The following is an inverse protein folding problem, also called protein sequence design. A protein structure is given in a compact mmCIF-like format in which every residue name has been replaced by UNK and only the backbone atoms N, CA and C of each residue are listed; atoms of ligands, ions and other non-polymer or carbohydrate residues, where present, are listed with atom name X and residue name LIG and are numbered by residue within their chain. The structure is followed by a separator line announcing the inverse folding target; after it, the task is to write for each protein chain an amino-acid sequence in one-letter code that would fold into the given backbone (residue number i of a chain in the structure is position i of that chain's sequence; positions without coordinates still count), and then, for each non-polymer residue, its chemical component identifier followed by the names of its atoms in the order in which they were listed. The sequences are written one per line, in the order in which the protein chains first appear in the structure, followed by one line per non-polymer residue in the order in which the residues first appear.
data_IF_581032807534
#
_entry.id   IF_581032807534
#
_cell.length_a   1.000
_cell.length_b   1.000
_cell.length_c   1.000
_cell.angle_alpha   90.00
_cell.angle_beta   90.00
_cell.angle_gamma   90.00
#
_symmetry.space_group_name_H-M   'P 1'
#
loop_
_entity.id
_entity.type
_entity.pdbx_description
1 polymer ?
#
# COMPACT_ATOMS: atom_id res chain seq x y z
N UNK A 1 -22.24 4.34 -23.41
CA UNK A 1 -22.19 5.10 -22.05
C UNK A 1 -21.30 6.42 -22.14
N UNK A 2 -21.61 7.76 -21.42
CA UNK A 2 -20.93 8.59 -21.14
C UNK A 2 -19.67 8.93 -20.62
N UNK A 3 -18.50 8.98 -20.98
CA UNK A 3 -17.73 9.21 -19.39
C UNK A 3 -18.25 9.41 -18.54
N UNK A 4 -18.93 10.80 -18.40
CA UNK A 4 -19.19 11.28 -16.93
C UNK A 4 -19.58 10.01 -16.66
N UNK A 5 -20.97 9.56 -16.71
CA UNK A 5 -21.70 8.21 -15.99
C UNK A 5 -20.62 7.21 -15.29
N UNK A 6 -19.79 6.82 -16.09
CA UNK A 6 -19.15 5.70 -15.53
C UNK A 6 -17.74 6.64 -14.79
N UNK A 7 -17.58 7.69 -14.49
CA UNK A 7 -16.84 8.29 -13.73
C UNK A 7 -17.50 8.19 -12.14
N UNK A 8 -18.96 8.87 -12.37
CA UNK A 8 -19.87 9.16 -11.17
C UNK A 8 -19.87 7.56 -10.51
N UNK A 9 -20.30 6.57 -11.26
CA UNK A 9 -20.57 5.35 -10.51
C UNK A 9 -19.15 4.51 -10.42
N UNK A 10 -18.20 5.46 -10.77
CA UNK A 10 -16.71 4.77 -10.06
C UNK A 10 -16.58 5.95 -8.46
N UNK A 11 -16.98 6.81 -9.04
CA UNK A 11 -17.07 7.55 -7.65
C UNK A 11 -17.71 6.89 -6.35
N UNK A 12 -18.80 6.62 -6.98
CA UNK A 12 -19.79 6.07 -5.69
C UNK A 12 -19.43 4.72 -5.07
N UNK A 13 -19.18 4.05 -5.62
CA UNK A 13 -17.76 2.87 -5.37
C UNK A 13 -17.39 2.70 -4.54
N UNK A 14 -16.57 3.70 -4.88
CA UNK A 14 -15.04 4.21 -3.67
C UNK A 14 -15.70 4.45 -2.28
N UNK A 15 -16.83 5.77 -2.74
CA UNK A 15 -17.04 6.10 -1.46
C UNK A 15 -18.06 4.74 -0.41
N UNK A 16 -18.96 4.19 -1.23
CA UNK A 16 -19.61 3.54 -0.68
C UNK A 16 -18.91 2.16 -0.05
N UNK A 17 -17.69 1.74 -0.61
CA UNK A 17 -16.66 0.79 -0.35
C UNK A 17 -15.68 1.32 1.19
N UNK A 18 -15.49 3.16 0.55
CA UNK A 18 -15.05 3.82 1.83
C UNK A 18 -15.89 3.99 3.14
N UNK A 19 -17.04 4.35 3.13
CA UNK A 19 -18.05 3.93 4.20
C UNK A 19 -18.06 2.82 4.78
N UNK A 20 -17.95 1.46 4.71
CA UNK A 20 -17.90 0.46 5.25
C UNK A 20 -16.82 0.45 6.39
N UNK A 21 -15.91 1.26 6.78
CA UNK A 21 -15.11 1.29 7.92
C UNK A 21 -15.68 1.96 8.94
N UNK A 22 -16.60 2.75 8.44
CA UNK A 22 -17.31 4.03 9.70
C UNK A 22 -17.85 2.61 10.83
N UNK A 23 -17.97 2.88 11.98
CA UNK A 23 -18.45 2.90 13.19
C UNK A 23 -19.45 1.75 13.43
N UNK A 24 -20.55 2.38 12.08
CA UNK A 24 -22.02 2.02 12.12
C UNK A 24 -22.80 0.71 11.65
N UNK A 25 -21.03 0.12 11.17
CA UNK A 25 -21.98 -1.50 10.78
C UNK A 25 -22.65 -1.18 9.33
N UNK A 26 -23.25 -2.40 9.54
CA UNK A 26 -24.28 -2.60 8.41
C UNK A 26 -25.48 -1.49 8.03
N UNK A 27 -25.43 -0.88 9.12
CA UNK A 27 -26.04 0.68 8.92
C UNK A 27 -25.44 1.81 8.19
N UNK A 28 -24.26 1.49 7.63
CA UNK A 28 -23.54 2.26 6.69
C UNK A 28 -24.09 1.70 5.23
N UNK A 29 -24.85 0.62 4.65
CA UNK A 29 -24.95 0.89 3.75
C UNK A 29 -26.74 1.38 3.56
N UNK A 30 -27.29 1.47 4.56
CA UNK A 30 -28.58 2.50 4.74
C UNK A 30 -28.13 3.63 4.51
N UNK A 31 -27.24 4.37 5.07
CA UNK A 31 -26.98 5.46 4.97
C UNK A 31 -25.95 5.82 4.21
N UNK A 32 -25.39 5.32 3.03
CA UNK A 32 -24.87 5.56 1.73
C UNK A 32 -25.96 5.41 0.75
N UNK A 33 -26.89 4.58 0.70
CA UNK A 33 -28.00 4.42 0.11
C UNK A 33 -29.00 5.60 -0.11
N UNK A 34 -29.43 5.97 1.05
CA UNK A 34 -29.99 7.24 1.55
C UNK A 34 -29.61 8.40 0.92
N UNK A 35 -27.90 8.67 1.42
CA UNK A 35 -27.37 9.45 0.99
C UNK A 35 -27.22 10.20 -0.69
N UNK A 36 -27.16 8.53 -1.00
CA UNK A 36 -27.14 8.48 -2.67
C UNK A 36 -28.70 8.83 -3.27
N UNK A 37 -29.57 8.30 -2.51
CA UNK A 37 -30.99 8.69 -2.82
C UNK A 37 -31.15 10.58 -2.74
N UNK A 38 -30.56 10.68 -1.93
CA UNK A 38 -31.09 11.87 -1.97
C UNK A 38 -30.19 13.04 -2.54
N UNK A 39 -29.03 12.61 -3.03
CA UNK A 39 -28.59 13.68 -4.16
C UNK A 39 -29.14 13.08 -5.45
N UNK A 40 -29.60 12.12 -5.52
CA UNK A 40 -30.63 11.81 -6.77
C UNK A 40 -32.08 12.52 -6.93
N UNK A 41 -32.26 12.45 -5.93
CA UNK A 41 -33.29 13.81 -6.14
C UNK A 41 -33.10 15.64 -5.77
N UNK A 42 -32.23 16.11 -5.35
CA UNK A 42 -31.36 17.36 -5.36
C UNK A 42 -31.00 17.92 -6.21
N UNK A 43 -29.82 16.74 -7.16
CA UNK A 43 -28.89 17.31 -7.75
C UNK A 43 -29.28 17.72 -9.57
N UNK A 44 -30.33 16.77 -9.71
CA UNK A 44 -31.24 17.10 -11.00
C UNK A 44 -32.14 17.88 -11.13
N UNK A 45 -32.90 18.69 -9.93
CA UNK A 45 -33.72 19.88 -10.00
C UNK A 45 -33.24 20.82 -9.72
N UNK A 46 -31.68 21.20 -9.14
CA UNK A 46 -31.03 22.32 -9.24
C UNK A 46 -30.23 22.51 -10.23
N UNK A 47 -29.55 21.19 -11.28
CA UNK A 47 -28.91 20.92 -12.69
C UNK A 47 -29.12 20.38 -13.52
N UNK A 48 -30.71 21.10 -13.97
CA UNK A 48 -31.01 19.90 -15.26
C UNK A 48 -30.40 19.53 -16.12
N UNK A 49 -29.04 20.42 -16.61
CA UNK A 49 -28.27 19.87 -17.64
C UNK A 49 -27.14 18.99 -17.28
N UNK A 50 -26.77 18.16 -16.32
CA UNK A 50 -25.98 17.81 -15.98
C UNK A 50 -25.97 16.34 -15.93
N UNK A 51 -26.97 15.53 -15.76
CA UNK A 51 -26.76 14.11 -15.69
C UNK A 51 -28.32 13.76 -15.20
N UNK A 52 -29.36 12.76 -16.09
CA UNK A 52 -30.62 12.34 -15.51
C UNK A 52 -30.36 11.86 -14.10
N UNK A 53 -31.40 11.55 -13.89
CA UNK A 53 -31.91 11.09 -12.26
C UNK A 53 -31.50 9.59 -12.14
N UNK A 54 -31.75 8.43 -13.03
CA UNK A 54 -31.20 7.52 -13.04
C UNK A 54 -30.01 7.03 -12.67
N UNK A 55 -29.08 7.98 -13.37
CA UNK A 55 -27.69 7.64 -13.29
C UNK A 55 -26.94 8.15 -11.81
N UNK A 56 -27.39 8.75 -10.87
CA UNK A 56 -27.62 9.31 -9.25
C UNK A 56 -28.29 7.96 -8.51
N UNK A 57 -29.53 7.32 -8.80
CA UNK A 57 -30.13 6.33 -8.55
C UNK A 57 -29.17 5.30 -8.37
N UNK A 58 -28.74 4.70 -9.61
CA UNK A 58 -27.57 3.42 -9.59
C UNK A 58 -26.40 3.75 -9.50
N UNK A 59 -25.96 5.03 -9.19
CA UNK A 59 -24.62 5.03 -8.28
C UNK A 59 -24.92 4.87 -6.86
N UNK A 60 -26.36 5.43 -6.11
CA UNK A 60 -26.44 5.08 -5.09
C UNK A 60 -26.35 3.57 -4.91
N UNK A 61 -27.32 2.29 -5.68
CA UNK A 61 -27.43 1.03 -5.65
C UNK A 61 -25.73 0.40 -5.41
N UNK A 62 -24.95 0.91 -6.56
CA UNK A 62 -23.50 0.73 -6.42
C UNK A 62 -22.92 1.28 -5.11
N UNK A 63 -22.92 1.94 -5.04
CA UNK A 63 -22.63 2.36 -3.36
C UNK A 63 -22.67 1.71 -2.17
N UNK A 64 -24.15 1.02 -2.13
CA UNK A 64 -24.83 0.31 -1.49
C UNK A 64 -24.08 -1.31 -1.16
N UNK A 65 -24.18 -1.43 -2.55
CA UNK A 65 -23.35 -2.59 -2.95
C UNK A 65 -21.72 -3.16 -2.70
N UNK A 66 -21.25 -1.87 -3.06
CA UNK A 66 -20.35 -1.57 -2.42
C UNK A 66 -19.43 -1.91 -0.98
N UNK A 67 -20.50 -0.91 -0.66
CA UNK A 67 -20.39 -0.79 1.14
C UNK A 67 -20.89 -2.54 1.74
N UNK A 68 -21.45 -3.34 1.37
CA UNK A 68 -22.26 -4.14 1.70
C UNK A 68 -21.17 -5.70 1.03
N UNK A 69 -20.66 -5.44 0.11
CA UNK A 69 -19.45 -6.40 -0.18
C UNK A 69 -18.38 -6.11 0.89
N UNK A 70 -17.77 -4.56 1.21
CA UNK A 70 -16.36 -4.45 1.66
C UNK A 70 -16.86 -4.93 3.36
N UNK A 71 -18.11 -4.72 3.74
CA UNK A 71 -18.23 -5.08 5.49
C UNK A 71 -18.24 -6.92 5.31
N UNK A 72 -19.07 -7.43 4.22
CA UNK A 72 -19.26 -8.48 4.05
C UNK A 72 -17.72 -9.50 3.85
N UNK A 73 -16.32 -8.69 3.04
CA UNK A 73 -14.94 -9.04 3.58
C UNK A 73 -14.05 -8.62 4.34
N UNK A 74 -15.20 -7.94 5.88
CA UNK A 74 -14.15 -7.19 7.08
C UNK A 74 -13.59 -8.79 7.31
N UNK A 75 -12.18 -8.60 7.51
CA UNK A 75 -11.96 -10.37 8.55
C UNK A 75 -12.71 -10.54 9.50
N UNK A 76 -12.69 -11.69 9.53
CA UNK A 76 -13.37 -12.08 11.07
C UNK A 76 -12.44 -13.36 11.48
N UNK A 77 -12.01 -12.96 13.09
CA UNK A 77 -11.46 -14.31 13.66
C UNK A 77 -12.19 -15.75 13.61
N UNK A 78 -11.91 -16.85 12.81
CA UNK A 78 -12.45 -17.90 12.60
C UNK A 78 -12.57 -18.75 14.28
N UNK A 79 -13.56 -19.45 13.97
CA UNK A 79 -14.36 -20.39 15.27
C UNK A 79 -12.98 -21.11 16.31
N UNK A 80 -11.83 -21.76 15.91
CA UNK A 80 -10.46 -21.88 16.01
C UNK A 80 -9.22 -20.63 16.13
N UNK A 81 -9.62 -19.69 15.69
CA UNK A 81 -8.29 -18.39 15.83
C UNK A 81 -7.81 -18.14 17.45
N UNK A 82 -6.60 -18.62 17.33
CA UNK A 82 -5.90 -18.21 18.20
C UNK A 82 -6.23 -17.19 19.35
N UNK A 83 -6.26 -15.85 18.95
CA UNK A 83 -6.80 -14.55 19.67
C UNK A 83 -8.31 -14.93 20.98
N UNK A 84 -9.04 -15.95 19.99
CA UNK A 84 -9.96 -16.50 20.96
C UNK A 84 -9.48 -17.52 22.86
N UNK A 85 -8.46 -17.29 22.54
CA UNK A 85 -7.43 -18.03 23.70
C UNK A 85 -7.28 -16.94 24.67
N UNK A 86 -7.36 -17.38 26.13
CA UNK A 86 -7.39 -16.29 27.20
C UNK A 86 -5.61 -15.81 26.92
N UNK A 87 -5.08 -14.39 27.20
CA UNK A 87 -4.27 -14.10 27.52
C UNK A 87 -2.65 -14.77 28.35
N UNK A 88 -2.03 -15.39 27.43
CA UNK A 88 -1.42 -15.98 28.71
C UNK A 88 0.06 -16.82 28.25
N UNK A 89 1.02 -17.38 29.00
CA UNK A 89 2.45 -17.74 28.31
C UNK A 89 1.75 -19.40 27.64
N UNK A 90 2.11 -18.97 26.31
CA UNK A 90 1.90 -20.02 25.20
C UNK A 90 3.17 -20.52 24.25
N UNK A 91 2.84 -20.91 23.83
CA UNK A 91 4.48 -21.86 22.92
C UNK A 91 3.42 -21.95 21.46
N UNK A 92 3.61 -21.11 20.56
CA UNK A 92 3.01 -21.17 19.50
C UNK A 92 3.79 -22.08 18.16
N UNK A 93 3.44 -22.59 17.21
CA UNK A 93 4.25 -23.15 16.17
C UNK A 93 3.45 -23.11 15.06
N UNK A 94 3.96 -22.87 14.20
CA UNK A 94 3.91 -22.16 12.58
C UNK A 94 4.50 -21.43 11.49
N UNK A 95 4.27 -21.51 10.35
CA UNK A 95 4.69 -21.07 9.41
C UNK A 95 4.76 -19.52 9.49
N UNK A 96 6.59 -18.98 9.13
CA UNK A 96 6.69 -17.68 8.85
C UNK A 96 6.31 -16.98 7.32
N UNK A 97 5.25 -16.10 7.54
CA UNK A 97 4.53 -15.44 6.65
C UNK A 97 5.24 -14.10 6.17
N UNK A 98 5.95 -13.32 6.60
CA UNK A 98 6.99 -12.34 5.97
C UNK A 98 8.37 -12.19 6.58
N UNK A 99 9.25 -11.54 6.05
CA UNK A 99 10.27 -11.07 6.56
C UNK A 99 10.50 -10.42 7.70
N UNK A 100 11.28 -10.83 8.98
CA UNK A 100 11.15 -10.16 10.25
C UNK A 100 12.16 -8.70 9.80
N UNK A 101 11.25 -8.02 10.32
CA UNK A 101 11.37 -5.96 10.46
C UNK A 101 11.58 -5.89 11.67
N UNK A 102 12.83 -4.40 11.75
CA UNK A 102 12.72 -3.56 12.93
C UNK A 102 11.42 -3.16 13.22
N UNK A 103 10.72 -3.26 14.76
CA UNK A 103 10.14 -1.86 15.44
C UNK A 103 10.94 -0.83 15.96
N UNK A 104 10.31 0.74 15.88
CA UNK A 104 11.19 1.40 16.90
C UNK A 104 11.71 1.30 18.23
N UNK A 105 11.13 0.04 18.66
CA UNK A 105 12.23 -0.36 20.27
C UNK A 105 12.68 -0.71 19.88
N UNK A 106 13.52 -1.45 18.43
CA UNK A 106 14.87 -2.15 18.35
C UNK A 106 14.50 -3.91 17.96
N UNK A 107 13.35 -4.10 18.53
CA UNK A 107 12.73 -5.66 18.76
C UNK A 107 12.53 -5.74 17.46
N UNK A 108 12.81 -7.21 16.98
CA UNK A 108 11.85 -7.46 16.01
C UNK A 108 11.00 -7.82 15.81
N UNK A 109 10.41 -7.74 14.43
CA UNK A 109 8.50 -8.46 14.50
C UNK A 109 8.40 -8.90 13.22
N UNK A 110 7.39 -9.74 13.27
CA UNK A 110 6.94 -10.91 11.85
C UNK A 110 6.23 -11.65 12.27
N UNK A 111 4.95 -11.97 11.31
CA UNK A 111 3.79 -12.46 11.32
C UNK A 111 3.80 -14.03 11.12
N UNK A 112 3.09 -14.62 12.09
CA UNK A 112 3.36 -15.87 11.96
C UNK A 112 2.24 -16.97 11.58
N UNK A 113 2.17 -17.77 10.56
CA UNK A 113 0.57 -18.35 10.55
C UNK A 113 0.53 -19.64 11.77
N UNK A 114 -0.15 -19.25 12.79
CA UNK A 114 0.01 -20.05 13.89
C UNK A 114 -1.06 -21.71 13.10
N UNK A 115 -0.56 -22.62 13.73
CA UNK A 115 -0.89 -24.26 13.09
C UNK A 115 -1.16 -24.67 14.66
N UNK A 116 -0.22 -24.77 15.40
CA UNK A 116 -0.80 -25.18 16.28
C UNK A 116 -0.38 -24.35 18.12
N UNK A 117 -0.94 -24.34 19.07
CA UNK A 117 -0.61 -23.68 20.28
C UNK A 117 -0.51 -24.27 21.71
N UNK A 118 0.41 -24.47 22.76
CA UNK A 118 0.09 -24.60 23.63
C UNK A 118 0.26 -24.44 24.78
N UNK A 119 0.16 -24.44 26.02
CA UNK A 119 0.15 -23.24 27.07
C UNK A 119 1.54 -23.76 27.48
N UNK A 120 2.47 -22.59 28.36
CA UNK A 120 4.11 -23.08 28.53
C UNK A 120 3.78 -23.88 29.74
N UNK A 121 3.07 -23.92 30.80
CA UNK A 121 3.06 -24.12 32.01
C UNK A 121 2.04 -25.31 32.33
N UNK A 122 1.90 -25.92 30.91
CA UNK A 122 1.09 -27.86 31.04
C UNK A 122 1.75 -28.26 30.21
N UNK A 123 1.69 -29.20 30.24
CA UNK A 123 2.31 -30.79 29.61
C UNK A 123 1.00 -30.91 28.60
N UNK A 124 -0.18 -30.09 28.27
CA UNK A 124 -1.03 -30.75 27.87
C UNK A 124 -1.07 -30.48 26.00
N UNK A 125 -1.87 -31.42 25.75
CA UNK A 125 -1.63 -31.31 24.00
C UNK A 125 -1.74 -30.54 23.17
N UNK A 126 -0.62 -30.11 22.20
CA UNK A 126 -1.38 -29.05 21.69
C UNK A 126 -2.59 -29.06 20.73
N UNK A 127 -2.80 -27.83 21.21
CA UNK A 127 -4.34 -27.61 20.60
C UNK A 127 -4.05 -27.02 18.76
N UNK A 128 -4.75 -27.53 17.51
CA UNK A 128 -4.58 -27.04 16.81
C UNK A 128 -5.40 -25.85 16.72
N UNK A 129 -5.02 -24.90 16.12
CA UNK A 129 -5.19 -22.96 15.95
C UNK A 129 -4.99 -22.92 14.28
N UNK A 130 -6.22 -21.91 14.00
CA UNK A 130 -5.99 -21.16 12.61
C UNK A 130 -5.40 -19.46 13.13
N UNK A 131 -5.24 -18.74 12.32
CA UNK A 131 -5.31 -17.24 11.90
C UNK A 131 -3.95 -17.18 12.30
N UNK A 132 -3.16 -15.55 12.25
CA UNK A 132 -2.12 -15.07 11.62
C UNK A 132 -1.62 -14.63 13.01
N UNK A 133 -0.54 -14.82 13.79
CA UNK A 133 -0.02 -13.71 14.92
C UNK A 133 0.86 -12.91 14.83
N UNK A 134 0.84 -11.62 15.45
CA UNK A 134 1.71 -10.62 15.34
C UNK A 134 2.97 -10.92 16.49
N UNK A 135 3.85 -11.20 15.69
CA UNK A 135 5.12 -11.51 16.85
C UNK A 135 5.95 -10.86 17.20
N UNK A 136 6.80 -10.12 18.19
CA UNK A 136 7.78 -9.32 18.58
C UNK A 136 8.53 -9.76 19.48
N UNK A 137 9.62 -9.59 18.99
CA UNK A 137 10.98 -10.22 19.87
C UNK A 137 12.38 -9.91 19.51
N UNK A 138 13.10 -10.24 20.66
CA UNK A 138 14.56 -9.69 20.55
C UNK A 138 15.06 -9.48 19.35
N UNK A 139 16.04 -8.97 18.60
CA UNK A 139 16.36 -8.83 17.28
C UNK A 139 17.32 -10.21 17.08
N UNK A 140 18.25 -10.34 18.01
CA UNK A 140 19.23 -11.62 17.59
C UNK A 140 18.32 -12.66 17.48
N UNK A 141 17.41 -12.80 17.90
CA UNK A 141 16.02 -14.05 17.40
C UNK A 141 15.66 -14.00 16.42
N UNK A 142 15.93 -13.09 15.77
CA UNK A 142 15.11 -12.96 14.49
C UNK A 142 16.48 -13.02 13.25
N UNK A 143 17.72 -13.23 13.27
CA UNK A 143 18.84 -13.26 12.55
C UNK A 143 18.47 -14.56 11.84
N UNK A 144 18.52 -14.85 10.35
CA UNK A 144 18.46 -16.26 10.22
C UNK A 144 17.21 -16.26 9.65
N UNK A 145 15.98 -16.18 10.20
CA UNK A 145 14.72 -16.25 9.82
C UNK A 145 14.33 -15.70 8.33
N UNK A 146 13.39 -16.21 7.59
CA UNK A 146 13.35 -16.89 6.26
C UNK A 146 11.28 -16.75 6.04
N UNK A 147 11.16 -16.37 5.24
CA UNK A 147 9.17 -16.76 5.13
C UNK A 147 9.34 -18.01 4.60
N UNK A 148 8.50 -18.50 5.27
CA UNK A 148 8.07 -20.17 4.43
C UNK A 148 8.86 -21.35 5.95
N UNK A 149 9.38 -20.97 6.62
CA UNK A 149 9.93 -21.80 7.68
C UNK A 149 8.45 -22.19 8.64
N UNK A 150 9.09 -22.90 9.17
CA UNK A 150 8.32 -23.25 10.56
C UNK A 150 9.22 -23.25 11.68
N UNK A 151 8.81 -22.34 12.20
CA UNK A 151 9.19 -21.69 13.86
C UNK A 151 8.27 -22.10 15.28
N UNK A 152 8.82 -22.74 15.93
CA UNK A 152 8.56 -22.49 17.39
C UNK A 152 8.64 -21.41 18.43
N UNK A 153 7.62 -20.54 18.91
CA UNK A 153 7.49 -19.19 19.29
C UNK A 153 7.37 -19.23 20.63
N UNK A 154 8.12 -19.59 21.72
CA UNK A 154 7.90 -19.33 22.99
C UNK A 154 7.35 -17.65 23.51
N UNK A 155 6.32 -17.15 24.27
CA UNK A 155 6.00 -15.84 24.59
C UNK A 155 4.93 -15.83 25.07
N UNK A 156 4.08 -14.69 25.83
CA UNK A 156 3.30 -14.27 26.48
C UNK A 156 2.19 -13.87 24.76
N UNK A 157 0.97 -14.49 24.86
CA UNK A 157 -0.67 -14.00 24.23
C UNK A 157 -1.02 -13.09 24.27
N UNK A 158 -0.81 -11.72 23.28
CA UNK A 158 -1.85 -10.74 23.75
C UNK A 158 -2.41 -9.97 22.85
N UNK A 159 -3.81 -9.69 23.28
CA UNK A 159 -4.36 -8.99 22.48
C UNK A 159 -4.26 -7.84 22.27
N UNK A 160 -4.03 -6.79 20.91
CA UNK A 160 -3.88 -5.88 20.63
C UNK A 160 -4.89 -4.45 21.00
N UNK A 161 -4.46 -4.23 21.70
CA UNK A 161 -5.11 -2.50 22.21
C UNK A 161 -5.65 -1.39 21.18
N UNK A 162 -6.83 -1.35 21.39
CA UNK A 162 -7.24 -0.19 20.39
C UNK A 162 -6.45 0.74 20.72
N UNK A 163 -6.73 2.34 19.96
CA UNK A 163 -6.26 3.61 19.94
C UNK A 163 -6.69 3.78 21.39
N UNK A 164 -5.91 4.03 22.20
CA UNK A 164 -5.88 4.97 23.87
C UNK A 164 -6.62 6.67 23.76
N UNK A 165 -6.08 7.13 22.34
CA UNK A 165 -6.37 8.39 22.31
C UNK A 165 -7.49 8.75 21.12
N UNK A 166 -8.32 9.70 21.05
CA UNK A 166 -8.98 10.33 19.93
C UNK A 166 -7.39 10.67 18.85
N UNK A 167 -7.70 9.91 17.78
CA UNK A 167 -6.70 10.54 16.79
C UNK A 167 -5.55 9.64 16.96
N UNK A 168 -5.11 9.15 17.89
CA UNK A 168 -4.25 8.09 17.72
C UNK A 168 -4.28 7.12 16.90
N UNK A 169 -3.26 6.37 16.38
CA UNK A 169 -3.21 5.45 15.53
C UNK A 169 -3.66 4.42 16.23
N UNK A 170 -4.31 3.54 15.61
CA UNK A 170 -5.44 2.44 16.27
C UNK A 170 -4.52 1.17 15.60
N UNK A 171 -3.77 0.63 16.50
CA UNK A 171 -3.03 -0.88 16.26
C UNK A 171 -3.95 -1.96 16.04
N UNK A 172 -4.96 -2.19 16.80
CA UNK A 172 -6.09 -3.03 16.83
C UNK A 172 -6.49 -3.33 15.36
N UNK A 173 -7.19 -1.69 15.12
CA UNK A 173 -8.06 -1.77 13.53
C UNK A 173 -6.86 -2.53 12.58
N UNK A 174 -5.80 -1.97 12.58
CA UNK A 174 -4.81 -1.55 11.71
C UNK A 174 -4.47 -3.40 11.56
N UNK A 175 -4.23 -4.51 12.81
CA UNK A 175 -3.85 -5.32 12.72
C UNK A 175 -5.16 -6.34 11.92
N UNK A 176 -6.67 -6.06 12.60
CA UNK A 176 -7.61 -6.89 12.30
C UNK A 176 -8.16 -6.81 10.48
N UNK A 177 -7.34 -5.74 9.92
CA UNK A 177 -7.73 -5.23 8.87
C UNK A 177 -6.84 -6.30 7.53
N UNK A 178 -5.83 -6.11 8.13
CA UNK A 178 -4.71 -7.55 7.93
C UNK A 178 -4.93 -9.16 8.29
N UNK A 179 -6.08 -9.63 8.76
CA UNK A 179 -6.54 -10.70 9.58
C UNK A 179 -6.26 -11.09 10.82
N UNK A 180 -5.29 -10.23 11.01
CA UNK A 180 -4.27 -10.46 12.32
C UNK A 180 -5.14 -10.12 14.09
N UNK A 181 -5.76 -10.98 14.41
CA UNK A 181 -6.48 -10.64 15.51
C UNK A 181 -5.70 -10.62 17.32
N UNK A 182 -4.65 -11.51 17.30
CA UNK A 182 -3.73 -11.77 18.29
C UNK A 182 -2.29 -11.27 17.87
N UNK A 183 -1.31 -11.31 19.30
CA UNK A 183 0.06 -10.83 18.83
C UNK A 183 0.61 -11.86 20.26
N UNK A 184 1.93 -12.04 20.21
CA UNK A 184 3.01 -13.07 20.72
C UNK A 184 4.27 -11.82 21.16
N UNK A 185 4.73 -11.81 22.27
CA UNK A 185 5.65 -11.07 22.97
C UNK A 185 6.77 -12.47 23.01
N UNK A 186 7.32 -12.49 22.23
CA UNK A 186 8.21 -13.55 22.40
C UNK A 186 9.63 -13.49 23.03
N UNK A 187 9.57 -14.58 23.47
CA UNK A 187 11.35 -14.61 24.64
C UNK A 187 11.67 -15.31 24.25
N UNK A 188 11.13 -16.39 23.01
CA UNK A 188 12.39 -17.41 22.67
C UNK A 188 12.09 -17.44 20.75
N UNK A 189 12.89 -18.17 20.14
CA UNK A 189 12.08 -18.12 18.16
C UNK A 189 13.03 -19.57 18.42
N UNK A 190 12.39 -20.72 17.84
CA UNK A 190 13.55 -21.81 17.15
C UNK A 190 13.19 -22.09 16.29
N UNK A 191 13.87 -22.13 14.73
CA UNK A 191 13.66 -22.85 13.46
C UNK A 191 13.28 -24.25 13.36
N UNK A 192 12.15 -24.30 13.08
CA UNK A 192 11.99 -26.15 13.41
C UNK A 192 12.46 -27.20 11.79
N UNK A 193 12.04 -25.53 10.75
CA UNK A 193 12.76 -26.32 9.33
C UNK A 193 13.83 -25.13 8.68
N UNK A 194 15.09 -25.73 8.21
CA UNK A 194 15.57 -25.03 6.95
C UNK A 194 14.82 -23.94 6.19
N UNK A 195 15.54 -22.56 6.01
CA UNK A 195 14.73 -21.94 5.08
C UNK A 195 14.78 -22.34 3.55
N UNK A 196 12.94 -22.48 2.92
CA UNK A 196 13.59 -23.21 1.07
C UNK A 196 14.11 -22.35 0.52
N UNK A 197 15.24 -23.30 -0.32
CA UNK A 197 16.19 -22.56 -0.99
C UNK A 197 15.93 -22.07 -1.96
N UNK A 198 15.19 -21.55 -2.47
CA UNK A 198 14.39 -20.51 -3.37
C UNK A 198 13.70 -19.60 -3.24
N UNK A 199 13.26 -18.91 -3.88
CA UNK A 199 12.38 -17.66 -3.13
C UNK A 199 12.77 -15.94 -3.55
N UNK A 200 11.45 -15.21 -3.27
CA UNK A 200 11.68 -14.17 -4.07
C UNK A 200 12.70 -13.08 -2.64
N UNK A 201 12.60 -14.10 -1.63
CA UNK A 201 13.70 -13.56 -0.96
C UNK A 201 15.09 -13.43 -0.80
N UNK A 202 15.14 -15.00 -1.87
CA UNK A 202 16.59 -14.93 -2.20
C UNK A 202 16.95 -13.69 -3.22
N UNK A 203 16.34 -13.48 -4.21
CA UNK A 203 16.87 -12.46 -4.88
C UNK A 203 16.76 -10.93 -4.10
N UNK A 204 15.71 -10.63 -3.33
CA UNK A 204 15.96 -9.63 -2.31
C UNK A 204 16.86 -9.70 -1.51
N UNK A 205 17.67 -10.54 -0.67
CA UNK A 205 19.26 -11.17 -0.44
C UNK A 205 19.93 -10.85 -1.07
N UNK A 206 20.59 -10.93 -2.68
CA UNK A 206 21.18 -10.76 -3.34
C UNK A 206 21.49 -9.41 -3.97
N UNK A 207 20.22 -8.65 -3.87
CA UNK A 207 20.25 -7.54 -4.05
C UNK A 207 20.90 -6.55 -2.53
N UNK A 208 20.53 -6.58 -1.82
CA UNK A 208 20.75 -6.59 -0.79
C UNK A 208 22.21 -6.48 -0.50
N UNK A 209 22.71 -7.81 -0.38
CA UNK A 209 23.75 -7.94 -0.38
C UNK A 209 24.70 -7.29 -1.23
N UNK A 210 24.17 -7.38 -2.60
CA UNK A 210 25.59 -6.45 -3.27
C UNK A 210 25.26 -4.49 -3.14
N UNK A 211 24.40 -4.51 -2.78
CA UNK A 211 24.47 -2.56 -2.71
C UNK A 211 25.47 -2.65 -1.12
N UNK A 212 25.61 -3.27 -0.03
CA UNK A 212 25.93 -3.67 1.46
C UNK A 212 27.45 -3.76 0.83
N UNK A 213 27.96 -4.10 0.32
CA UNK A 213 29.32 -4.88 -0.27
C UNK A 213 29.84 -3.61 -0.87
N UNK A 214 28.88 -2.88 -1.85
CA UNK A 214 29.69 -1.86 -2.55
C UNK A 214 29.62 -0.61 -2.11
N UNK A 215 28.86 0.28 -0.91
CA UNK A 215 28.21 0.98 -0.52
C UNK A 215 28.58 1.09 1.18
N UNK A 216 28.42 -0.10 1.59
CA UNK A 216 29.07 -0.41 3.14
C UNK A 216 27.34 0.27 4.09
N UNK A 217 27.70 -0.03 4.95
CA UNK A 217 26.31 0.17 6.22
C UNK A 217 26.64 1.56 6.48
N UNK A 218 25.33 2.63 6.51
CA UNK A 218 24.22 2.51 6.78
C UNK A 218 23.72 2.26 4.61
N UNK A 219 24.67 3.07 4.18
CA UNK A 219 24.15 3.45 2.62
C UNK A 219 23.99 2.35 1.66
N UNK A 220 24.52 1.16 1.52
CA UNK A 220 23.63 0.10 1.04
C UNK A 220 22.51 -0.51 1.01
N UNK A 221 22.09 -0.91 2.40
CA UNK A 221 20.60 -0.73 3.03
C UNK A 221 19.78 0.32 2.75
N UNK A 222 20.12 1.64 2.76
CA UNK A 222 19.29 2.72 2.29
C UNK A 222 19.01 2.78 1.18
N UNK A 223 19.35 2.23 -0.26
CA UNK A 223 19.95 2.25 -1.67
C UNK A 223 19.01 1.32 -1.78
N UNK A 224 18.88 0.10 -1.29
CA UNK A 224 17.89 -1.16 -1.49
C UNK A 224 16.81 -0.40 -0.77
N UNK A 225 16.42 -0.27 0.54
CA UNK A 225 15.26 0.69 0.81
C UNK A 225 14.35 1.45 -0.43
N UNK A 226 15.66 2.38 -1.26
CA UNK A 226 15.05 3.11 -1.99
C UNK A 226 14.54 2.56 -3.68
N UNK A 227 15.03 1.33 -3.80
CA UNK A 227 14.67 0.45 -4.86
C UNK A 227 13.77 -1.06 -4.43
N UNK A 228 13.63 -1.36 -3.53
CA UNK A 228 12.87 -2.49 -3.75
C UNK A 228 11.35 -1.98 -2.33
N UNK A 229 11.74 -0.90 -1.40
CA UNK A 229 10.67 -0.02 -0.49
C UNK A 229 11.25 -0.64 0.47
N UNK A 230 11.07 -0.22 1.34
CA UNK A 230 10.75 -0.75 3.03
C UNK A 230 10.09 -1.53 3.57
N UNK A 231 9.08 -2.17 2.84
CA UNK A 231 8.60 -3.38 3.32
C UNK A 231 9.27 -4.42 2.97
N UNK A 232 10.62 -4.29 1.81
CA UNK A 232 11.02 -5.49 1.43
C UNK A 232 12.69 -5.27 2.07
N UNK A 233 12.80 -4.36 2.58
CA UNK A 233 14.08 -3.92 3.18
C UNK A 233 13.92 -3.12 4.41
N UNK A 234 14.96 -3.63 5.89
CA UNK A 234 14.50 -3.38 6.77
C UNK A 234 15.55 -1.92 7.01
N UNK A 235 15.04 -1.09 7.49
CA UNK A 235 15.85 0.29 7.47
C UNK A 235 15.95 0.71 9.44
N UNK A 236 16.88 1.21 9.50
CA UNK A 236 16.55 1.99 11.37
C UNK A 236 16.01 2.77 11.52
N UNK A 237 15.43 2.95 12.51
CA UNK A 237 14.39 3.74 12.96
C UNK A 237 14.89 5.37 12.56
N UNK A 238 15.83 5.30 13.33
CA UNK A 238 16.46 6.87 13.60
C UNK A 238 16.85 7.06 11.71
N UNK A 239 17.35 6.68 10.97
CA UNK A 239 17.45 6.80 9.54
C UNK A 239 16.16 6.88 8.90
N UNK A 240 14.79 6.15 9.20
CA UNK A 240 14.11 6.93 9.19
C UNK A 240 13.21 7.99 9.53
N UNK A 241 13.41 8.17 10.44
CA UNK A 241 13.03 9.90 11.73
C UNK A 241 13.57 10.92 10.71
N UNK A 242 15.01 10.61 10.56
CA UNK A 242 15.78 11.50 9.39
C UNK A 242 14.51 11.79 8.20
N UNK A 243 14.36 10.83 7.51
CA UNK A 243 13.80 11.06 6.37
C UNK A 243 12.54 11.67 6.61
N UNK A 244 11.82 11.26 7.45
CA UNK A 244 10.24 11.41 7.59
C UNK A 244 10.43 13.37 8.38
N UNK A 245 11.13 13.76 8.61
CA UNK A 245 11.89 15.18 9.45
C UNK A 245 12.12 15.70 8.33
N UNK A 246 12.45 15.34 7.47
CA UNK A 246 12.85 16.37 6.00
C UNK A 246 11.86 16.06 5.18
N UNK A 247 11.00 15.46 4.98
CA UNK A 247 9.54 15.36 4.30
C UNK A 247 9.93 14.30 2.97
N UNK A 248 11.75 13.33 2.92
CA UNK A 248 11.49 12.37 2.01
C UNK A 248 10.65 11.02 2.52
N UNK A 249 10.17 10.96 3.33
CA UNK A 249 9.53 9.69 3.44
C UNK A 249 9.10 8.50 2.05
N UNK A 250 8.15 9.51 1.66
CA UNK A 250 8.00 9.07 0.11
C UNK A 250 9.05 8.52 -0.29
N UNK A 251 10.44 9.09 -0.22
CA UNK A 251 11.21 7.84 -0.85
C UNK A 251 11.66 6.44 -0.37
N UNK A 252 11.88 6.20 0.41
CA UNK A 252 11.63 5.02 1.21
C UNK A 252 10.72 4.38 1.29
N UNK A 253 9.51 4.55 1.04
CA UNK A 253 8.37 3.58 0.38
C UNK A 253 8.40 2.98 -0.73
N UNK A 254 8.39 1.94 -1.59
CA UNK A 254 8.27 1.35 -2.77
C UNK A 254 7.15 2.23 -3.59
N UNK A 255 7.70 3.15 -4.17
CA UNK A 255 6.87 4.31 -4.95
C UNK A 255 6.47 3.65 -6.44
N UNK A 256 5.36 3.85 -7.01
CA UNK A 256 4.86 3.38 -8.25
C UNK A 256 6.09 4.09 -9.23
N UNK A 257 7.02 5.15 -9.28
CA UNK A 257 8.20 5.44 -10.33
C UNK A 257 9.21 4.49 -10.33
N UNK A 258 9.84 3.27 -9.75
CA UNK A 258 10.17 2.80 -9.52
C UNK A 258 10.19 1.31 -10.26
N UNK A 259 8.76 1.25 -10.17
CA UNK A 259 7.87 0.26 -10.92
C UNK A 259 7.96 0.66 -12.81
N UNK A 260 7.41 1.92 -12.75
CA UNK A 260 7.33 3.25 -14.02
C UNK A 260 8.68 2.57 -14.39
N UNK A 261 9.90 2.93 -14.00
CA UNK A 261 11.03 3.01 -14.38
C UNK A 261 11.67 1.66 -15.05
N UNK A 262 11.69 0.68 -14.18
CA UNK A 262 12.16 -0.52 -14.33
C UNK A 262 11.53 -1.11 -16.01
N UNK A 263 10.14 -0.80 -15.87
CA UNK A 263 9.46 -0.84 -16.94
C UNK A 263 10.10 -0.32 -18.50
N UNK A 264 10.13 1.11 -17.73
CA UNK A 264 10.84 1.59 -19.10
C UNK A 264 11.91 1.12 -19.20
N UNK A 265 13.04 0.78 -18.90
CA UNK A 265 14.52 0.63 -18.81
C UNK A 265 14.12 -0.78 -19.81
N UNK A 266 13.16 -1.68 -19.08
CA UNK A 266 13.53 -3.05 -19.81
C UNK A 266 12.79 -3.05 -21.25
N UNK A 267 12.00 -2.12 -21.50
CA UNK A 267 11.05 -2.00 -22.76
C UNK A 267 12.33 -1.19 -24.01
N UNK A 268 12.79 -0.36 -23.21
CA UNK A 268 13.64 0.49 -24.09
C UNK A 268 15.27 -0.49 -24.45
N UNK A 269 15.59 -1.73 -23.28
CA UNK A 269 16.69 -2.64 -23.99
C UNK A 269 16.09 -3.56 -24.94
N UNK A 270 14.74 -3.41 -24.90
CA UNK A 270 13.90 -4.50 -26.24
C UNK A 270 13.10 -3.38 -27.25
N UNK A 271 13.91 -2.62 -27.53
CA UNK A 271 13.00 -1.52 -28.56
C UNK A 271 12.81 -1.73 -29.78
N UNK A 272 14.01 -3.11 -30.13
CA UNK A 272 14.21 -3.90 -31.46
C UNK A 272 12.94 -5.26 -31.28
N UNK A 273 12.60 -5.61 -30.34
CA UNK A 273 11.88 -6.72 -30.07
C UNK A 273 10.34 -6.68 -30.53
N UNK A 274 9.52 -7.36 -31.24
CA UNK A 274 8.46 -7.48 -31.60
C UNK A 274 7.76 -7.79 -30.60
N UNK A 275 6.13 -6.62 -31.10
CA UNK A 275 4.87 -6.25 -29.55
C UNK A 275 4.91 -7.19 -29.06
N UNK A 276 4.75 -8.83 -29.10
CA UNK A 276 4.38 -9.74 -28.49
C UNK A 276 5.17 -9.81 -27.38
N UNK A 277 6.86 -9.76 -27.53
CA UNK A 277 7.84 -10.01 -26.81
C UNK A 277 7.97 -8.94 -25.87
N UNK A 278 8.04 -7.45 -26.33
CA UNK A 278 7.71 -6.50 -25.66
C UNK A 278 6.32 -6.85 -24.30
N UNK A 279 5.02 -7.35 -24.58
CA UNK A 279 4.69 -7.54 -23.71
C UNK A 279 4.29 -8.42 -23.30
N UNK A 280 5.32 -9.68 -23.26
CA UNK A 280 6.08 -10.84 -22.15
C UNK A 280 6.79 -10.06 -21.40
N UNK A 281 7.90 -9.42 -21.95
CA UNK A 281 9.05 -8.86 -21.13
C UNK A 281 8.54 -7.75 -20.36
N UNK A 282 7.41 -7.15 -20.68
CA UNK A 282 6.76 -5.65 -19.71
C UNK A 282 5.38 -6.29 -18.61
N UNK A 283 5.15 -7.56 -18.78
CA UNK A 283 4.60 -8.46 -18.07
C UNK A 283 5.31 -9.39 -17.01
N UNK A 284 6.32 -9.79 -17.76
CA UNK A 284 7.20 -10.78 -16.86
C UNK A 284 7.95 -9.41 -15.20
N UNK A 285 8.33 -8.25 -16.01
CA UNK A 285 8.92 -7.37 -15.09
C UNK A 285 8.00 -6.94 -14.17
N UNK A 286 7.04 -6.20 -14.55
CA UNK A 286 5.34 -5.98 -13.62
C UNK A 286 5.69 -7.43 -12.78
N UNK A 287 5.27 -8.23 -13.13
CA UNK A 287 4.97 -9.58 -11.71
C UNK A 287 6.22 -9.26 -11.01
N UNK A 288 7.38 -10.18 -11.80
CA UNK A 288 8.96 -10.00 -10.79
C UNK A 288 9.05 -8.48 -10.02
N UNK A 289 8.36 -7.64 -10.48
CA UNK A 289 8.45 -6.24 -9.22
C UNK A 289 7.35 -6.42 -8.37
N UNK A 290 6.33 -6.65 -8.76
CA UNK A 290 4.94 -6.87 -7.66
C UNK A 290 5.51 -7.95 -6.65
N UNK A 291 5.96 -9.13 -7.17
CA UNK A 291 6.51 -10.03 -5.81
C UNK A 291 7.64 -9.68 -5.16
N UNK A 292 9.06 -9.08 -5.87
CA UNK A 292 10.02 -8.21 -5.55
C UNK A 292 9.62 -6.90 -3.86
N UNK A 293 8.94 -6.27 -4.27
CA UNK A 293 8.52 -5.29 -3.50
C UNK A 293 7.43 -5.70 -2.64
N UNK A 294 7.00 -6.82 -2.44
CA UNK A 294 6.05 -7.59 -2.09
C UNK A 294 4.43 -7.20 -1.94
N UNK A 295 3.85 -6.29 -2.52
CA UNK A 295 2.71 -6.12 -3.19
C UNK A 295 1.94 -5.02 -2.55
N UNK A 296 2.82 -3.95 -2.45
CA UNK A 296 2.63 -2.46 -1.74
C UNK A 296 1.21 -1.98 -2.61
N UNK A 297 0.39 -1.44 -1.57
CA UNK A 297 -0.68 -0.63 -2.35
C UNK A 297 -0.47 0.33 -3.52
N UNK A 298 1.02 1.14 -3.62
CA UNK A 298 1.47 1.57 -4.47
C UNK A 298 1.66 1.28 -5.88
N UNK A 299 2.29 -0.17 -5.00
CA UNK A 299 3.16 -0.55 -6.09
C UNK A 299 1.97 -1.70 -7.01
N UNK A 300 1.14 -2.34 -6.55
CA UNK A 300 -0.15 -2.72 -7.06
C UNK A 300 -0.91 -2.17 -7.75
N UNK A 301 -0.93 -0.67 -7.63
CA UNK A 301 -1.58 0.55 -8.58
C UNK A 301 -0.58 0.72 -9.42
N UNK A 302 0.77 1.04 -9.77
CA UNK A 302 1.46 1.01 -10.42
C UNK A 302 1.84 0.00 -11.63
N UNK A 303 1.36 -1.39 -11.26
CA UNK A 303 1.25 -2.58 -11.76
C UNK A 303 0.60 -2.60 -13.03
N UNK A 304 -1.30 -2.08 -12.55
CA UNK A 304 -2.26 -2.27 -13.47
C UNK A 304 -2.48 -1.08 -14.14
N UNK A 305 -1.91 0.00 -13.72
CA UNK A 305 -1.61 1.10 -14.55
C UNK A 305 -1.11 0.91 -16.08
N UNK A 306 0.54 0.04 -15.58
CA UNK A 306 1.59 0.03 -16.55
C UNK A 306 1.51 -1.24 -17.27
N UNK A 307 0.25 -2.59 -16.87
CA UNK A 307 -0.33 -3.02 -17.98
C UNK A 307 -0.95 -2.85 -18.67
N UNK A 308 -2.09 -1.30 -18.39
CA UNK A 308 -2.96 -0.53 -19.21
C UNK A 308 -1.90 0.15 -20.29
N UNK A 309 -0.66 0.53 -20.09
CA UNK A 309 0.36 0.98 -20.65
C UNK A 309 0.67 0.18 -22.04
N UNK A 310 0.90 -0.60 -21.36
CA UNK A 310 1.32 -1.85 -22.35
C UNK A 310 0.67 -2.13 -23.29
N UNK A 311 -0.60 -2.68 -23.07
CA UNK A 311 -2.30 -2.20 -24.08
C UNK A 311 -1.76 -1.33 -24.83
N UNK A 312 -1.56 -0.44 -24.59
CA UNK A 312 -2.13 1.06 -25.17
C UNK A 312 -0.84 0.75 -26.13
N UNK A 313 0.57 0.30 -25.89
CA UNK A 313 1.70 0.31 -26.82
C UNK A 313 1.38 -0.68 -27.70
N UNK A 314 1.32 -2.05 -27.55
CA UNK A 314 0.57 -2.64 -28.21
C UNK A 314 -0.55 -2.83 -29.01
N UNK A 315 -1.35 -1.69 -28.93
CA UNK A 315 -2.35 -1.60 -29.99
C UNK A 315 -2.32 -0.45 -30.38
N UNK A 316 -0.97 0.12 -30.51
CA UNK A 316 -1.21 1.38 -31.21
C UNK A 316 -1.95 2.51 -30.39
N UNK A 317 -2.67 2.65 -29.55
CA UNK A 317 -3.67 3.39 -29.56
C UNK A 317 -3.27 3.97 -28.18
N UNK A 318 -3.59 5.31 -28.25
CA UNK A 318 -3.77 6.41 -26.84
C UNK A 318 -4.69 6.04 -25.70
N UNK A 319 -4.39 5.52 -24.93
CA UNK A 319 -4.94 5.07 -23.78
C UNK A 319 -5.38 6.12 -22.53
N UNK A 320 -5.99 6.59 -21.76
CA UNK A 320 -6.65 7.65 -20.90
C UNK A 320 -6.07 7.22 -19.52
N UNK A 321 -5.12 8.55 -19.27
CA UNK A 321 -4.64 7.73 -17.86
C UNK A 321 -4.96 8.08 -16.85
N UNK A 322 -6.67 8.62 -16.58
CA UNK A 322 -7.39 8.99 -15.76
C UNK A 322 -8.44 7.33 -15.68
N UNK A 323 -8.76 6.49 -16.95
CA UNK A 323 -9.53 5.49 -16.97
C UNK A 323 -8.85 4.31 -16.04
N UNK A 324 -7.49 4.34 -16.44
CA UNK A 324 -6.38 3.03 -15.83
C UNK A 324 -6.05 3.60 -14.49
N UNK A 325 -6.02 4.80 -14.02
CA UNK A 325 -6.29 5.05 -12.52
C UNK A 325 -7.77 4.58 -11.31
N UNK A 326 -8.69 4.80 -12.05
CA UNK A 326 -9.81 4.53 -11.61
C UNK A 326 -10.36 3.18 -11.58
N UNK A 327 -9.85 2.59 -12.93
CA UNK A 327 -10.22 1.25 -13.12
C UNK A 327 -9.18 0.55 -12.13
N UNK A 328 -7.81 0.83 -11.84
CA UNK A 328 -7.19 0.36 -10.91
C UNK A 328 -7.92 0.27 -9.23
N UNK A 329 -8.11 1.43 -8.70
CA UNK A 329 -8.79 1.74 -7.82
C UNK A 329 -9.80 0.86 -7.99
N UNK A 330 -11.25 0.43 -8.80
CA UNK A 330 -11.84 -0.57 -8.29
C UNK A 330 -11.29 -1.31 -8.30
N UNK A 331 -10.33 -2.17 -9.07
CA UNK A 331 -9.48 -3.48 -9.15
C UNK A 331 -9.14 -3.82 -7.73
N UNK A 332 -8.51 -2.76 -7.20
CA UNK A 332 -7.24 -3.28 -6.15
C UNK A 332 -8.49 -2.92 -4.71
N UNK A 333 -9.74 -2.47 -5.05
CA UNK A 333 -10.78 -2.39 -3.65
C UNK A 333 -11.47 -3.94 -4.14
N UNK A 334 -11.95 -4.36 -5.58
CA UNK A 334 -12.47 -5.32 -5.60
C UNK A 334 -11.76 -6.22 -4.67
N UNK A 335 -10.51 -6.52 -5.05
CA UNK A 335 -9.57 -7.75 -4.67
C UNK A 335 -9.66 -7.52 -3.37
N UNK A 336 -8.84 -6.26 -2.83
CA UNK A 336 -9.16 -6.75 -1.19
C UNK A 336 -9.53 -5.26 -0.53
N UNK A 337 -10.78 -4.55 -0.38
CA UNK A 337 -11.51 -3.70 -0.23
C UNK A 337 -11.27 -3.37 1.57
N UNK A 338 -10.53 -3.51 2.03
CA UNK A 338 -9.55 -2.66 3.57
C UNK A 338 -8.78 -2.29 3.05
N UNK A 339 -8.13 -2.26 1.59
CA UNK A 339 -6.86 -1.08 1.15
C UNK A 339 -7.27 0.25 1.24
N UNK A 340 -8.78 0.41 0.86
CA UNK A 340 -9.62 1.72 1.10
C UNK A 340 -9.25 2.39 1.91
N UNK A 341 -9.02 1.66 3.22
CA UNK A 341 -8.76 2.71 4.79
C UNK A 341 -7.21 2.45 4.89
N UNK A 342 -6.06 2.02 4.43
CA UNK A 342 -4.66 2.51 3.82
C UNK A 342 -4.15 3.76 3.85
N UNK A 343 -3.44 4.08 4.53
CA UNK A 343 -3.07 5.24 4.04
C UNK A 343 -2.46 5.66 3.06
N UNK A 344 -1.60 4.49 2.72
CA UNK A 344 -0.12 4.42 1.87
C UNK A 344 -1.40 4.09 0.21
N UNK A 345 -2.45 3.54 0.17
CA UNK A 345 -3.14 3.68 -1.06
C UNK A 345 -3.94 4.89 -1.17
N UNK A 346 -4.28 5.65 -0.24
CA UNK A 346 -4.83 6.87 0.11
C UNK A 346 -4.09 8.22 -0.35
N UNK A 347 -3.09 8.16 -0.04
CA UNK A 347 -1.95 9.24 -0.28
C UNK A 347 -1.39 8.91 -2.02
N UNK A 348 -0.97 7.58 -2.53
CA UNK A 348 -1.05 6.79 -3.91
C UNK A 348 -1.66 7.28 -4.88
N UNK A 349 -3.01 7.42 -4.57
CA UNK A 349 -4.37 7.71 -5.49
C UNK A 349 -4.32 9.13 -5.37
N UNK A 350 -4.64 10.06 -4.21
CA UNK A 350 -4.60 11.19 -4.41
C UNK A 350 -3.42 12.02 -4.98
N UNK A 351 -1.99 11.33 -4.57
CA UNK A 351 -1.19 12.03 -5.55
C UNK A 351 -1.02 12.17 -6.98
N UNK A 352 -1.48 10.80 -7.64
CA UNK A 352 -1.36 10.99 -8.76
C UNK A 352 -2.86 11.48 -9.35
N UNK A 353 -3.75 11.34 -8.78
CA UNK A 353 -4.81 12.10 -9.44
C UNK A 353 -4.93 13.86 -9.41
N UNK A 354 -3.97 14.20 -8.19
CA UNK A 354 -3.50 15.39 -8.28
C UNK A 354 -2.63 15.82 -9.11
N UNK A 355 -1.85 15.01 -9.60
CA UNK A 355 -0.95 15.14 -10.39
C UNK A 355 -1.27 15.00 -12.04
N UNK A 356 -2.34 14.35 -12.56
CA UNK A 356 -2.85 14.57 -13.77
C UNK A 356 -3.45 15.10 -13.85
N UNK A 357 -4.44 15.89 -12.90
CA UNK A 357 -5.35 17.37 -12.93
C UNK A 357 -5.38 18.39 -12.74
N UNK A 358 -3.88 18.78 -11.71
CA UNK A 358 -3.62 20.12 -11.54
C UNK A 358 -2.05 20.56 -11.70
N UNK A 359 -1.54 19.24 -11.94
CA UNK A 359 -0.08 19.31 -12.73
C UNK A 359 -0.13 20.90 -14.06
N UNK A 360 -0.57 20.35 -15.32
CA UNK A 360 -0.50 21.27 -15.97
C UNK A 360 -0.80 22.52 -16.07
N UNK A 361 -2.45 22.87 -15.11
CA UNK A 361 -2.69 24.04 -14.85
C UNK A 361 -1.70 25.03 -14.19
N UNK A 362 -0.94 24.35 -13.03
CA UNK A 362 -0.02 24.75 -12.15
C UNK A 362 1.31 25.12 -12.92
N UNK A 363 1.60 24.18 -13.76
CA UNK A 363 2.92 24.49 -14.68
C UNK A 363 2.31 25.63 -15.61
N UNK A 364 1.28 25.96 -16.35
CA UNK A 364 0.87 26.96 -16.94
C UNK A 364 0.90 28.50 -16.30
N UNK A 365 0.50 28.59 -14.62
CA UNK A 365 0.86 29.51 -14.05
C UNK A 365 2.45 29.61 -13.61
N UNK A 366 3.50 28.77 -14.03
CA UNK A 366 4.47 29.02 -13.47
C UNK A 366 5.40 29.10 -14.56
N UNK A 367 5.12 29.61 -15.62
CA UNK A 367 5.53 30.08 -17.06
C UNK A 367 6.70 31.28 -16.66
N UNK A 368 6.38 31.48 -15.96
CA UNK A 368 7.66 32.61 -15.49
C UNK A 368 9.29 32.23 -15.26
N UNK A 369 9.29 31.59 -14.86
CA UNK A 369 9.88 30.22 -14.38
C UNK A 369 10.96 29.02 -15.45
N UNK A 370 11.64 29.14 -15.99
CA UNK A 370 12.76 27.81 -16.44
C UNK A 370 11.77 26.83 -16.47
N UNK A 371 11.90 26.00 -17.83
CA UNK A 371 10.32 24.99 -17.77
C UNK A 371 11.47 23.68 -17.28
N UNK A 372 12.56 23.75 -16.97
CA UNK A 372 13.35 22.43 -16.18
C UNK A 372 12.99 23.00 -14.57
N UNK A 373 12.76 24.15 -13.94
CA UNK A 373 11.84 24.10 -12.57
C UNK A 373 10.75 24.12 -12.48
N UNK A 374 10.21 24.81 -13.40
CA UNK A 374 8.29 24.87 -13.54
C UNK A 374 7.74 23.55 -13.52
N UNK A 375 8.35 22.54 -14.42
CA UNK A 375 7.38 21.05 -14.49
C UNK A 375 7.73 20.72 -13.07
N UNK A 376 9.21 20.29 -12.29
CA UNK A 376 9.03 19.71 -10.83
C UNK A 376 8.52 20.41 -10.22
N UNK A 377 8.44 21.36 -10.54
CA UNK A 377 7.66 22.60 -9.27
C UNK A 377 5.98 22.32 -9.20
N UNK A 378 5.52 22.38 -10.50
CA UNK A 378 4.11 21.68 -10.37
C UNK A 378 3.79 20.68 -10.02
N UNK A 379 4.49 19.26 -10.41
CA UNK A 379 3.93 18.41 -9.79
C UNK A 379 3.81 18.00 -8.52
N UNK A 380 4.95 18.85 -7.75
CA UNK A 380 5.28 18.46 -6.31
C UNK A 380 4.12 19.57 -5.65
N UNK A 381 3.96 20.40 -5.84
CA UNK A 381 2.80 21.34 -5.75
C UNK A 381 0.87 20.76 -5.65
N UNK A 382 0.94 20.11 -7.07
CA UNK A 382 -0.08 19.07 -7.27
C UNK A 382 -0.08 18.26 -6.10
N UNK A 383 0.73 17.77 -6.00
CA UNK A 383 0.87 16.35 -5.09
C UNK A 383 0.33 16.70 -3.92
N UNK A 384 1.02 17.44 -3.35
CA UNK A 384 0.81 18.37 -1.96
C UNK A 384 -0.50 18.85 -1.82
N UNK A 385 -1.36 19.45 -2.85
CA UNK A 385 -2.29 20.31 -2.49
C UNK A 385 -3.37 19.16 -2.41
N UNK A 386 -3.36 18.11 -3.18
CA UNK A 386 -4.67 17.05 -2.74
C UNK A 386 -4.14 16.11 -1.74
N UNK A 387 -2.67 15.91 -1.48
CA UNK A 387 -2.66 15.08 -0.35
C UNK A 387 -2.59 15.78 1.02
N UNK A 388 -2.57 17.21 1.12
CA UNK A 388 -3.07 18.19 2.60
C UNK A 388 -3.55 17.72 3.40
N UNK A 389 -5.25 17.55 3.13
CA UNK A 389 -5.73 17.71 3.71
C UNK A 389 -5.89 16.39 4.53
N UNK A 390 -5.75 14.78 3.92
CA UNK A 390 -5.45 13.59 4.30
C UNK A 390 -4.44 13.94 5.32
N UNK A 391 -3.02 14.74 4.92
CA UNK A 391 -2.03 14.52 5.69
C UNK A 391 -2.69 15.27 7.13
N UNK A 392 -3.33 16.04 7.37
CA UNK A 392 -3.73 16.75 8.42
C UNK A 392 -4.01 15.98 9.51
N UNK A 393 -5.68 15.45 8.51
CA UNK A 393 -6.45 14.48 9.08
C UNK A 393 -5.68 13.51 9.55
N UNK A 394 -4.79 12.61 9.14
CA UNK A 394 -4.17 11.39 9.40
C UNK A 394 -3.10 11.39 10.71
N UNK A 395 -2.41 12.60 10.47
CA UNK A 395 -1.03 12.54 11.68
C UNK A 395 -1.36 14.50 12.38
N UNK A 396 -2.60 14.68 12.49
CA UNK A 396 -2.45 15.54 13.35
C UNK A 396 -0.92 16.83 13.59
N UNK A 397 -0.11 16.62 12.67
CA UNK A 397 1.03 17.31 12.71
C UNK A 397 1.22 18.12 11.18
N UNK A 398 1.67 19.16 11.01
CA UNK A 398 2.18 19.79 10.38
C UNK A 398 3.63 19.67 10.49
N UNK A 399 4.79 19.21 9.64
CA UNK A 399 6.05 19.61 9.43
C UNK A 399 6.41 20.71 8.84
N UNK A 400 7.09 21.78 9.85
CA UNK A 400 7.27 22.72 9.12
C UNK A 400 8.25 23.01 8.03
N UNK A 401 9.56 21.90 8.59
CA UNK A 401 10.56 21.37 7.70
C UNK A 401 10.35 20.30 6.19
N UNK A 402 9.05 20.24 6.44
CA UNK A 402 8.76 18.94 5.56
C UNK A 402 7.78 20.48 4.29
N UNK A 403 7.65 21.58 4.61
CA UNK A 403 7.09 22.70 3.78
C UNK A 403 7.92 23.46 3.30
N UNK A 404 9.15 23.60 3.69
CA UNK A 404 10.57 24.15 2.81
C UNK A 404 11.28 23.51 1.84
N UNK A 405 11.60 23.92 1.15
CA UNK A 405 12.31 23.17 0.12
C UNK A 405 12.86 21.96 -0.28
N UNK A 406 11.94 21.00 -0.47
CA UNK A 406 11.93 19.73 -0.92
C UNK A 406 13.12 19.46 -2.25
N UNK A 407 12.79 21.05 -3.27
CA UNK A 407 13.39 21.06 -4.20
C UNK A 407 14.65 21.72 -4.16
N UNK A 408 15.51 21.81 -2.60
CA UNK A 408 16.89 22.59 -2.71
C UNK A 408 17.72 20.80 -2.27
N UNK A 409 17.47 20.61 -1.93
CA UNK A 409 18.05 18.96 -1.33
C UNK A 409 17.92 17.45 -1.41
N UNK A 410 17.22 17.33 -3.13
CA UNK A 410 16.83 15.94 -3.28
C UNK A 410 16.61 16.48 -5.26
N UNK A 411 17.33 16.54 -6.13
CA UNK A 411 17.48 16.42 -7.37
C UNK A 411 16.67 15.17 -7.80
N UNK A 412 17.05 14.18 -6.96
CA UNK A 412 16.44 13.05 -7.24
C UNK A 412 14.64 13.16 -7.24
N UNK A 413 14.24 13.81 -6.18
CA UNK A 413 12.68 13.22 -6.00
C UNK A 413 12.22 14.21 -7.28
N UNK A 414 12.38 15.55 -7.68
CA UNK A 414 12.16 16.32 -9.16
C UNK A 414 12.29 14.92 -10.17
N UNK A 415 13.40 14.56 -10.43
CA UNK A 415 13.66 12.95 -11.63
C UNK A 415 12.75 12.15 -11.07
N UNK A 416 12.55 11.25 -10.05
CA UNK A 416 10.86 10.86 -9.70
C UNK A 416 9.97 10.97 -10.91
N UNK A 417 9.86 12.27 -10.36
CA UNK A 417 8.28 12.77 -11.04
C UNK A 417 8.34 13.06 -12.08
N UNK A 418 9.70 13.99 -12.83
CA UNK A 418 9.77 14.00 -14.42
C UNK A 418 9.54 12.71 -14.81
N UNK A 419 10.36 11.76 -14.60
CA UNK A 419 10.70 10.34 -14.93
C UNK A 419 9.05 9.81 -15.31
N UNK A 420 8.52 9.82 -14.29
CA UNK A 420 6.83 9.74 -13.89
C UNK A 420 6.07 9.92 -15.29
N UNK A 421 6.48 11.34 -15.65
CA UNK A 421 5.79 11.67 -16.72
C UNK A 421 6.45 11.21 -18.21
N UNK A 422 7.79 11.63 -18.23
CA UNK A 422 8.50 11.26 -19.40
C UNK A 422 9.12 9.87 -20.20
N UNK A 423 9.00 8.58 -19.25
CA UNK A 423 8.79 6.83 -19.40
C UNK A 423 7.92 6.77 -19.67
N UNK A 424 6.27 7.71 -18.98
CA UNK A 424 5.06 6.85 -19.27
C UNK A 424 4.66 7.49 -21.13
N UNK A 425 5.10 6.69 -21.91
CA UNK A 425 4.60 7.06 -23.15
C UNK A 425 3.44 7.49 -23.75
N UNK A 426 3.15 8.60 -22.65
CA UNK A 426 1.83 9.36 -22.70
C UNK A 426 1.73 10.98 -23.03
N UNK A 427 2.62 11.12 -24.31
CA UNK A 427 2.58 11.97 -25.33
C UNK A 427 1.50 11.51 -26.11
#
# INVERSE_FOLDING_TARGET
MSSAIAFVWSVAFLMGAYASGLPVGWWAVAIAFGVGFGIALVVPVGFPRFLPRWVFLVAAGIAAIACAYALWRVPQPAADDISRLEPGPVVVQGTLVNTPTMNRSGRGRFVLQAETVRPESSDAPAQAVSGQVYTTVSLLQTTGLRPGQKLEVSGLLYRPRPAQNPGAFDFRAFLARQGIFAGVGARNVKPLTEPPGWGAWWVRDRIVRAHTTGLGVPAGPLLSSMVLGSLAVDLESDIKDQFVRVGLAAVLAASGFQVTLALGVALKFCENARSEQKLAIGLLTLGGLFVLTGGSPSVSRATVMGVGGLIGLVSGRKTQPLFWLVLAAILLTVLQPMWIWDLGFQFSFLATLGLMVSAQPIAKYAQWLPPAIAEPLAISLAANLWTLPLQLFAFGRISPYGRSPTWWCCPWCLWQHWAELSLGYWG
#
